data_IF_451357128109
#
_entry.id   IF_451357128109
#
_cell.length_a   1.000
_cell.length_b   1.000
_cell.length_c   1.000
_cell.angle_alpha   90.00
_cell.angle_beta   90.00
_cell.angle_gamma   90.00
#
_symmetry.space_group_name_H-M   'P 1'
#
loop_
_entity.id
_entity.type
_entity.pdbx_description
1 polymer ?
#
# COMPACT_ATOMS: atom_id res chain seq x y z
N UNK A 1 17.05 10.02 -13.37
CA UNK A 1 16.25 10.91 -12.77
C UNK A 1 16.98 11.43 -11.63
N UNK A 2 16.72 12.81 -11.71
CA UNK A 2 17.56 13.27 -10.06
C UNK A 2 16.59 12.46 -9.10
N UNK A 3 17.23 12.50 -8.16
CA UNK A 3 16.63 12.03 -6.33
C UNK A 3 16.22 13.25 -6.13
N UNK A 4 15.32 13.22 -5.29
CA UNK A 4 14.56 14.37 -4.60
C UNK A 4 16.04 15.17 -3.72
N UNK A 5 16.82 14.50 -3.45
CA UNK A 5 18.07 15.29 -2.83
C UNK A 5 18.81 16.09 -3.54
N UNK A 6 18.82 15.66 -4.75
CA UNK A 6 20.04 16.02 -6.43
C UNK A 6 19.41 17.55 -6.66
N UNK A 7 17.75 17.24 -6.57
CA UNK A 7 16.67 18.31 -6.92
C UNK A 7 16.91 19.23 -5.98
N UNK A 8 16.59 19.22 -4.71
CA UNK A 8 16.78 19.80 -3.32
C UNK A 8 17.76 20.82 -3.66
N UNK A 9 19.30 20.18 -3.74
CA UNK A 9 20.47 20.57 -3.72
C UNK A 9 20.71 21.43 -4.91
N UNK A 10 20.36 21.09 -5.85
CA UNK A 10 20.09 21.97 -7.40
C UNK A 10 18.97 23.56 -7.48
N UNK A 11 18.11 23.34 -6.53
CA UNK A 11 17.18 23.69 -6.42
C UNK A 11 17.37 25.16 -5.19
N UNK A 12 17.97 24.77 -3.96
CA UNK A 12 19.43 25.75 -2.76
C UNK A 12 19.91 26.32 -3.89
N UNK A 13 20.89 26.00 -4.86
CA UNK A 13 22.05 26.77 -5.40
C UNK A 13 21.45 27.68 -6.41
N UNK A 14 20.31 27.22 -7.20
CA UNK A 14 19.87 28.05 -8.22
C UNK A 14 19.11 29.45 -7.70
N UNK A 15 18.21 28.84 -6.51
CA UNK A 15 17.23 30.32 -5.91
C UNK A 15 18.12 31.00 -4.67
N UNK A 16 19.71 31.43 -4.70
CA UNK A 16 20.48 32.09 -3.88
C UNK A 16 19.67 31.97 -2.35
N UNK A 17 18.87 31.04 -1.94
CA UNK A 17 18.62 30.71 -0.90
C UNK A 17 20.07 30.83 0.50
N UNK A 18 21.16 30.22 0.32
CA UNK A 18 22.11 30.89 0.73
C UNK A 18 22.77 32.15 0.81
N UNK A 19 22.21 32.99 0.10
CA UNK A 19 22.61 34.00 -0.22
C UNK A 19 21.45 35.30 1.02
N UNK A 20 20.21 34.49 0.65
CA UNK A 20 19.63 35.08 1.85
C UNK A 20 19.72 34.68 3.56
N UNK A 21 20.38 33.74 3.13
CA UNK A 21 20.37 32.91 4.85
C UNK A 21 22.11 33.67 5.45
N UNK A 22 22.94 33.87 4.62
CA UNK A 22 23.95 34.51 4.68
C UNK A 22 23.79 36.29 4.86
N UNK A 23 22.84 36.71 4.03
CA UNK A 23 22.93 37.76 4.42
C UNK A 23 21.81 38.07 5.66
N UNK A 24 21.51 37.20 6.20
CA UNK A 24 20.20 37.57 7.31
C UNK A 24 21.42 37.40 8.55
N UNK A 25 21.88 36.62 8.90
CA UNK A 25 23.16 36.18 9.96
C UNK A 25 24.05 37.39 9.63
N UNK A 26 24.78 38.07 8.72
CA UNK A 26 25.69 39.11 9.03
C UNK A 26 24.87 39.97 9.16
N UNK A 27 23.85 40.50 8.74
CA UNK A 27 23.04 41.71 9.19
C UNK A 27 22.98 41.66 10.73
N UNK A 28 22.32 40.53 11.35
CA UNK A 28 22.37 40.47 12.73
C UNK A 28 23.59 40.80 13.99
N UNK A 29 24.64 39.92 13.28
CA UNK A 29 26.07 40.12 13.82
C UNK A 29 26.68 41.63 13.64
N UNK A 30 26.39 42.02 12.68
CA UNK A 30 26.84 43.45 12.30
C UNK A 30 25.84 44.20 13.29
N UNK A 31 24.65 44.10 13.27
CA UNK A 31 24.17 45.05 13.98
C UNK A 31 24.12 45.05 15.92
N UNK A 32 24.62 43.55 16.35
CA UNK A 32 25.22 43.36 17.55
C UNK A 32 26.07 43.62 18.40
N UNK A 33 27.52 44.48 16.86
CA UNK A 33 28.59 45.13 17.17
C UNK A 33 28.35 46.24 16.77
N UNK A 34 26.99 46.84 15.99
CA UNK A 34 26.63 48.45 15.57
C UNK A 34 27.34 48.98 14.60
N UNK A 35 27.46 48.07 14.09
CA UNK A 35 28.05 48.16 12.43
C UNK A 35 26.38 47.72 11.56
N UNK A 36 25.96 49.30 10.89
CA UNK A 36 24.56 48.66 10.33
C UNK A 36 25.01 49.54 8.77
N UNK A 37 25.38 48.44 7.83
CA UNK A 37 26.13 48.02 6.65
C UNK A 37 24.74 48.37 5.82
N UNK A 38 24.95 49.18 4.70
CA UNK A 38 24.27 49.09 3.54
C UNK A 38 23.93 48.01 3.00
N UNK A 39 22.66 48.14 1.91
CA UNK A 39 22.31 46.68 1.16
C UNK A 39 23.43 46.43 0.12
N UNK A 40 23.90 47.31 -0.53
CA UNK A 40 25.36 47.66 -1.40
C UNK A 40 26.87 46.90 -0.61
N UNK A 41 26.69 47.23 0.67
CA UNK A 41 27.92 46.63 1.29
C UNK A 41 27.46 45.20 1.46
N UNK A 42 26.68 45.13 2.40
CA UNK A 42 26.27 43.80 2.73
C UNK A 42 25.92 42.87 1.38
N UNK A 43 25.64 43.31 0.15
CA UNK A 43 26.19 42.36 -1.00
C UNK A 43 27.70 42.01 -1.15
N UNK A 44 28.69 42.46 -1.68
CA UNK A 44 29.88 42.90 -1.13
C UNK A 44 30.18 41.52 -0.51
N UNK A 45 30.22 41.86 1.00
CA UNK A 45 30.37 40.85 1.83
C UNK A 45 30.18 39.09 1.62
N UNK A 46 29.09 39.40 0.92
CA UNK A 46 28.14 37.98 0.55
C UNK A 46 29.12 37.47 -0.43
N UNK A 47 29.06 38.29 -1.41
CA UNK A 47 30.18 37.62 -2.41
C UNK A 47 31.12 37.35 -2.15
N UNK A 48 31.92 38.07 -1.15
CA UNK A 48 33.17 37.73 -0.52
C UNK A 48 33.38 36.21 -0.16
N UNK A 49 31.91 36.09 0.79
CA UNK A 49 32.18 34.89 1.83
C UNK A 49 31.93 33.79 0.61
N UNK A 50 30.94 34.27 -0.52
CA UNK A 50 30.88 33.06 -1.21
C UNK A 50 31.84 32.43 -2.48
N UNK A 51 33.03 33.35 -2.58
CA UNK A 51 34.21 33.33 -3.44
C UNK A 51 35.06 32.62 -2.54
N UNK A 52 34.85 32.32 -1.51
CA UNK A 52 36.47 32.13 -0.59
C UNK A 52 37.43 33.06 -0.01
N UNK A 53 37.20 34.13 -0.82
CA UNK A 53 37.85 35.36 0.03
C UNK A 53 38.85 35.50 -1.58
N UNK A 54 38.39 35.42 -2.60
CA UNK A 54 39.15 35.55 -4.12
C UNK A 54 38.79 36.73 -4.65
N UNK A 55 37.64 37.72 -4.20
CA UNK A 55 37.50 38.69 -4.78
C UNK A 55 38.07 39.55 -3.64
N UNK A 56 38.66 40.91 -4.00
CA UNK A 56 38.81 41.84 -3.18
C UNK A 56 37.44 42.61 -2.91
N UNK A 57 37.40 43.00 -1.13
CA UNK A 57 36.44 43.64 -0.67
C UNK A 57 36.79 45.13 -0.65
N UNK A 58 36.24 46.18 -1.54
CA UNK A 58 36.37 47.58 -1.18
C UNK A 58 35.40 48.43 -0.53
N UNK A 59 35.62 48.38 0.92
CA UNK A 59 33.98 49.07 1.86
C UNK A 59 34.08 50.25 1.88
N UNK A 60 34.14 51.32 1.88
CA UNK A 60 34.44 52.73 1.85
C UNK A 60 33.49 53.29 2.43
N UNK A 61 33.33 54.08 3.72
CA UNK A 61 32.70 54.68 4.82
C UNK A 61 33.56 56.13 5.41
N UNK A 62 32.63 56.58 5.27
CA UNK A 62 32.25 58.06 5.25
C UNK A 62 32.45 58.54 6.84
N UNK A 63 32.92 59.91 7.06
CA UNK A 63 32.67 60.27 8.78
C UNK A 63 31.52 59.99 9.10
N UNK A 64 30.51 60.11 8.69
CA UNK A 64 29.34 60.12 9.55
C UNK A 64 28.78 58.75 9.52
N UNK A 65 29.22 57.46 8.97
CA UNK A 65 29.41 56.68 8.81
C UNK A 65 30.28 55.39 10.16
N UNK A 66 31.71 56.45 10.10
CA UNK A 66 32.52 56.05 11.28
C UNK A 66 31.94 56.39 12.64
N UNK A 67 31.37 57.97 12.42
CA UNK A 67 30.52 58.55 14.01
C UNK A 67 29.56 57.56 14.28
N UNK A 68 28.48 57.30 14.23
CA UNK A 68 27.53 55.96 14.17
C UNK A 68 27.97 54.85 13.93
N UNK A 69 29.32 54.15 13.59
CA UNK A 69 29.78 52.38 14.27
C UNK A 69 30.85 53.08 15.30
N UNK A 70 30.67 53.93 15.63
CA UNK A 70 31.77 54.17 17.08
C UNK A 70 32.86 53.95 16.53
N UNK A 71 33.76 53.78 15.56
CA UNK A 71 34.55 53.62 15.18
C UNK A 71 35.41 55.03 15.21
N UNK A 72 36.66 54.96 15.31
CA UNK A 72 38.05 56.21 15.02
C UNK A 72 38.36 56.12 14.01
N UNK A 73 38.44 55.36 13.19
CA UNK A 73 39.33 55.28 11.71
C UNK A 73 38.57 53.85 10.68
N UNK A 74 38.78 53.91 9.52
CA UNK A 74 38.11 53.00 8.72
C UNK A 74 38.61 51.33 8.64
N UNK A 75 40.16 51.53 9.49
CA UNK A 75 40.86 50.14 9.94
C UNK A 75 39.94 49.72 10.77
N UNK A 76 39.51 50.34 11.65
CA UNK A 76 38.90 49.82 12.67
C UNK A 76 37.68 49.62 12.75
N UNK A 77 36.99 49.66 11.19
CA UNK A 77 35.65 49.04 10.97
C UNK A 77 35.77 47.69 10.07
N UNK A 78 37.16 47.83 9.48
CA UNK A 78 37.64 46.12 8.56
C UNK A 78 37.92 45.35 9.52
N UNK A 79 38.31 46.03 10.64
CA UNK A 79 39.12 44.78 11.89
C UNK A 79 37.58 44.29 12.63
N UNK A 80 37.20 44.89 12.60
CA UNK A 80 35.26 44.16 13.18
C UNK A 80 34.45 43.43 11.79
N UNK A 81 34.87 43.89 11.46
CA UNK A 81 34.02 43.22 9.76
C UNK A 81 34.97 41.89 9.85
N UNK A 82 36.60 41.56 9.40
CA UNK A 82 37.23 40.27 9.47
C UNK A 82 36.82 40.09 10.54
N UNK A 83 36.76 40.14 11.75
CA UNK A 83 36.26 39.41 13.32
C UNK A 83 35.27 38.60 12.62
N UNK A 84 34.13 39.19 12.08
CA UNK A 84 32.57 38.17 12.21
C UNK A 84 32.53 37.95 10.87
N UNK A 85 33.99 37.80 9.83
CA UNK A 85 33.71 36.76 8.74
C UNK A 85 34.65 35.72 9.04
N UNK A 86 35.59 36.07 9.64
CA UNK A 86 36.66 34.98 10.14
C UNK A 86 35.70 33.79 11.44
N UNK A 87 34.99 34.74 12.40
CA UNK A 87 33.78 33.83 13.09
C UNK A 87 33.03 32.99 12.31
N UNK A 88 32.76 33.49 11.83
CA UNK A 88 31.24 33.26 10.21
C UNK A 88 31.82 31.90 9.60
N UNK A 89 33.08 32.11 9.18
CA UNK A 89 34.18 30.37 8.29
C UNK A 89 34.52 29.89 9.53
N UNK A 90 35.12 30.21 10.29
CA UNK A 90 36.06 28.95 11.06
C UNK A 90 35.33 27.90 11.86
N UNK A 91 33.56 28.39 12.56
CA UNK A 91 33.45 27.61 13.67
C UNK A 91 32.11 26.50 12.63
N UNK A 92 31.79 26.47 11.45
CA UNK A 92 30.94 25.70 11.01
C UNK A 92 29.70 25.81 11.51
N UNK A 93 29.72 27.02 11.91
CA UNK A 93 28.79 27.73 13.01
C UNK A 93 27.16 28.03 11.83
N UNK A 94 27.85 28.02 10.74
CA UNK A 94 26.20 28.03 9.44
C UNK A 94 25.53 27.51 10.01
N UNK A 95 25.49 26.12 10.19
CA UNK A 95 24.89 24.97 10.44
C UNK A 95 24.03 25.58 11.86
N UNK A 96 24.74 26.13 12.86
CA UNK A 96 24.78 25.81 14.57
C UNK A 96 23.72 27.06 14.69
N UNK A 97 23.63 28.21 13.47
CA UNK A 97 23.13 29.80 14.10
C UNK A 97 21.80 29.33 13.25
N UNK A 98 21.75 28.48 12.02
CA UNK A 98 20.36 28.17 11.44
C UNK A 98 19.39 27.36 12.19
N UNK A 99 20.19 27.06 13.49
CA UNK A 99 19.02 26.26 14.56
C UNK A 99 19.37 27.27 16.04
N UNK A 100 19.94 28.97 16.29
CA UNK A 100 20.02 29.54 16.42
C UNK A 100 18.76 30.47 16.33
N UNK A 101 18.57 30.89 15.14
CA UNK A 101 17.41 31.80 14.90
C UNK A 101 16.61 31.17 15.69
N UNK A 102 15.37 32.31 16.39
CA UNK A 102 14.22 32.38 16.77
C UNK A 102 13.25 30.99 16.10
N UNK A 103 12.71 30.19 16.45
CA UNK A 103 11.99 29.20 16.73
C UNK A 103 11.30 29.22 15.41
N UNK A 104 10.42 30.53 15.49
CA UNK A 104 9.34 31.41 14.73
C UNK A 104 10.06 31.36 13.11
N UNK A 105 11.03 32.66 12.88
CA UNK A 105 11.74 32.29 12.11
C UNK A 105 12.14 31.70 10.98
N UNK A 106 12.53 30.94 11.99
CA UNK A 106 13.25 29.36 11.11
C UNK A 106 11.75 28.69 10.45
N UNK A 107 11.16 28.28 11.34
CA UNK A 107 9.46 28.17 10.30
C UNK A 107 9.36 28.58 9.58
N UNK A 108 9.36 29.96 9.50
CA UNK A 108 8.87 30.82 8.48
C UNK A 108 9.75 30.73 7.13
N UNK A 109 10.78 30.73 7.28
CA UNK A 109 11.81 29.93 6.13
C UNK A 109 11.53 28.79 5.82
N UNK A 110 11.32 27.71 6.43
CA UNK A 110 10.31 25.92 6.18
C UNK A 110 10.03 26.26 5.31
N UNK A 111 8.93 26.83 6.02
CA UNK A 111 7.20 27.18 5.06
C UNK A 111 7.86 27.61 3.75
N UNK A 112 7.91 28.76 3.60
CA UNK A 112 8.38 29.78 2.22
C UNK A 112 9.58 28.69 1.26
N UNK A 113 10.42 28.48 1.81
CA UNK A 113 11.24 27.32 0.72
C UNK A 113 10.56 26.12 0.53
N UNK A 114 9.97 25.26 1.30
CA UNK A 114 8.73 24.36 1.26
C UNK A 114 7.95 24.80 0.14
N UNK A 115 7.44 25.44 -0.17
CA UNK A 115 5.99 26.41 -0.56
C UNK A 115 6.59 26.32 -2.17
N UNK A 116 7.81 26.89 -2.10
CA UNK A 116 8.57 27.06 -3.52
C UNK A 116 8.85 25.70 -4.29
N UNK A 117 9.48 25.21 -3.41
CA UNK A 117 9.76 23.95 -3.79
C UNK A 117 9.23 23.18 -4.37
N UNK A 118 7.66 22.79 -3.29
CA UNK A 118 6.49 21.59 -3.93
C UNK A 118 6.07 22.63 -5.62
N UNK A 119 5.82 23.73 -5.36
CA UNK A 119 5.28 24.42 -6.63
C UNK A 119 6.26 24.22 -7.40
N UNK A 120 7.73 24.05 -7.35
CA UNK A 120 8.79 23.82 -8.66
C UNK A 120 8.29 22.41 -9.07
N UNK A 121 8.53 21.47 -7.66
CA UNK A 121 8.21 19.83 -8.05
C UNK A 121 6.90 19.67 -9.05
N UNK A 122 6.02 20.36 -8.69
CA UNK A 122 4.45 20.45 -9.21
C UNK A 122 4.85 20.01 -10.34
N UNK A 123 5.17 21.58 -10.98
CA UNK A 123 5.18 21.74 -12.63
C UNK A 123 6.50 21.03 -13.25
N UNK A 124 6.98 20.89 -12.92
CA UNK A 124 8.38 19.31 -13.36
C UNK A 124 7.72 18.35 -12.89
N UNK A 125 6.68 17.74 -12.19
CA UNK A 125 6.47 16.35 -11.94
C UNK A 125 6.36 16.28 -13.15
N UNK A 126 5.37 16.04 -14.81
CA UNK A 126 4.53 15.43 -15.43
C UNK A 126 6.17 14.73 -16.19
N UNK A 127 7.33 15.36 -16.32
CA UNK A 127 8.34 14.14 -17.38
C UNK A 127 9.17 13.26 -16.42
N UNK A 128 8.81 13.46 -14.92
CA UNK A 128 9.52 12.48 -13.78
C UNK A 128 8.05 11.30 -13.70
N UNK A 129 6.67 11.50 -13.67
CA UNK A 129 5.53 10.87 -13.81
C UNK A 129 5.86 10.07 -15.22
N UNK A 130 6.09 11.09 -16.11
CA UNK A 130 5.81 10.04 -17.44
C UNK A 130 7.49 8.71 -17.75
N UNK A 131 8.08 9.46 -17.25
CA UNK A 131 9.73 8.97 -17.36
C UNK A 131 9.07 7.34 -16.37
N UNK A 132 8.91 7.40 -14.97
CA UNK A 132 8.02 6.02 -14.09
C UNK A 132 7.28 5.64 -14.86
N UNK A 133 6.03 5.86 -15.11
CA UNK A 133 5.12 4.63 -16.19
C UNK A 133 5.88 4.58 -17.60
N UNK A 134 6.82 4.77 -18.19
CA UNK A 134 7.08 4.49 -19.24
C UNK A 134 8.17 3.15 -18.53
N UNK A 135 9.02 3.28 -17.59
CA UNK A 135 9.59 2.42 -16.52
C UNK A 135 8.88 1.22 -16.27
N UNK A 136 7.71 1.50 -15.83
CA UNK A 136 6.74 0.22 -15.22
C UNK A 136 5.90 -0.63 -16.63
N UNK A 137 5.96 0.27 -17.60
CA UNK A 137 5.13 -0.42 -18.93
C UNK A 137 6.25 -1.23 -19.39
N UNK A 138 7.54 -0.68 -19.29
CA UNK A 138 8.63 -1.71 -19.75
C UNK A 138 8.58 -3.31 -18.82
N UNK A 139 8.53 -2.63 -17.79
CA UNK A 139 8.77 -3.90 -16.88
C UNK A 139 7.49 -4.78 -16.97
N UNK A 140 5.70 -4.53 -17.31
CA UNK A 140 5.25 -5.33 -17.63
C UNK A 140 5.27 -6.30 -19.00
N UNK A 141 5.58 -5.65 -19.93
CA UNK A 141 6.43 -5.95 -20.81
C UNK A 141 7.06 -7.61 -20.66
N UNK A 142 8.23 -7.36 -19.74
CA UNK A 142 9.30 -8.33 -19.32
C UNK A 142 8.48 -9.08 -18.55
N UNK A 143 6.92 -9.08 -17.58
CA UNK A 143 6.44 -10.13 -16.68
C UNK A 143 5.79 -10.69 -18.21
N UNK A 144 5.28 -10.08 -18.97
CA UNK A 144 4.66 -10.80 -20.28
C UNK A 144 5.16 -11.58 -20.96
N UNK A 145 6.19 -11.44 -21.13
CA UNK A 145 7.39 -12.17 -21.90
C UNK A 145 7.45 -13.44 -20.88
N UNK A 146 7.81 -13.84 -19.45
CA UNK A 146 8.01 -14.53 -18.91
C UNK A 146 6.56 -15.82 -18.66
N UNK A 147 5.07 -14.70 -18.57
CA UNK A 147 4.26 -15.25 -17.40
C UNK A 147 3.40 -15.10 -18.44
N UNK A 148 2.97 -14.09 -19.81
CA UNK A 148 2.24 -13.93 -20.41
C UNK A 148 1.37 -15.01 -21.26
N UNK A 149 1.75 -16.49 -21.61
CA UNK A 149 1.06 -17.56 -21.47
C UNK A 149 -0.08 -18.39 -20.73
N UNK A 150 0.68 -18.07 -19.15
CA UNK A 150 0.07 -18.77 -18.18
C UNK A 150 -0.76 -17.93 -17.54
N UNK A 151 -0.68 -16.55 -17.40
CA UNK A 151 -1.39 -15.52 -17.12
C UNK A 151 -2.70 -15.14 -17.97
N UNK A 152 -2.24 -15.54 -19.47
CA UNK A 152 -3.59 -15.53 -20.53
C UNK A 152 -4.35 -17.14 -20.51
N UNK A 153 -3.83 -18.19 -20.04
CA UNK A 153 -5.14 -19.49 -19.59
C UNK A 153 -5.69 -18.85 -18.54
N UNK A 154 -5.15 -18.06 -17.42
CA UNK A 154 -6.45 -18.00 -16.09
C UNK A 154 -6.94 -16.97 -16.51
N UNK A 155 -6.84 -15.79 -17.33
CA UNK A 155 -7.64 -15.13 -18.20
C UNK A 155 -8.75 -15.67 -18.80
N UNK A 156 -8.55 -16.97 -19.66
CA UNK A 156 -9.34 -17.90 -20.23
C UNK A 156 -10.44 -18.52 -18.99
N UNK A 157 -9.97 -18.91 -18.20
CA UNK A 157 -10.51 -19.66 -17.03
C UNK A 157 -11.37 -18.92 -16.53
N UNK A 158 -11.06 -17.42 -16.34
CA UNK A 158 -11.58 -17.00 -15.20
C UNK A 158 -12.68 -15.98 -15.73
N UNK A 159 -12.66 -16.00 -17.35
CA UNK A 159 -13.71 -15.86 -18.31
C UNK A 159 -14.96 -16.98 -17.93
N UNK A 160 -14.62 -18.12 -18.61
CA UNK A 160 -15.08 -19.30 -18.62
C UNK A 160 -16.13 -19.35 -17.47
N UNK A 161 -15.25 -19.36 -16.13
CA UNK A 161 -15.80 -19.11 -14.68
C UNK A 161 -17.22 -18.87 -14.57
N UNK A 162 -17.17 -17.08 -15.07
CA UNK A 162 -17.61 -16.02 -14.77
C UNK A 162 -18.59 -16.53 -15.90
N UNK A 163 -18.95 -16.40 -16.78
CA UNK A 163 -19.97 -16.82 -17.86
C UNK A 163 -20.89 -18.29 -17.58
N UNK A 164 -19.92 -19.09 -17.13
CA UNK A 164 -20.94 -20.40 -16.87
C UNK A 164 -21.80 -19.62 -15.81
N UNK A 165 -21.27 -19.43 -15.03
CA UNK A 165 -21.90 -19.26 -13.70
C UNK A 165 -23.34 -18.20 -13.73
N UNK A 166 -22.81 -17.25 -14.53
CA UNK A 166 -24.07 -16.08 -14.65
C UNK A 166 -25.08 -17.11 -15.49
N UNK A 167 -24.52 -17.98 -16.74
CA UNK A 167 -25.69 -18.32 -17.81
C UNK A 167 -26.87 -19.41 -16.84
N UNK A 168 -25.65 -20.37 -15.70
CA UNK A 168 -26.33 -21.55 -14.67
C UNK A 168 -27.47 -20.98 -13.71
N UNK A 169 -27.17 -19.54 -13.17
CA UNK A 169 -28.04 -18.30 -12.40
C UNK A 169 -29.43 -18.19 -13.18
N UNK A 170 -29.34 -17.92 -14.56
CA UNK A 170 -30.39 -17.35 -15.36
C UNK A 170 -31.34 -18.67 -15.51
N UNK A 171 -30.99 -20.05 -16.00
CA UNK A 171 -31.24 -21.07 -16.30
C UNK A 171 -31.99 -21.72 -14.37
N UNK A 172 -31.78 -21.82 -13.53
CA UNK A 172 -32.04 -22.08 -12.06
C UNK A 172 -33.28 -21.60 -11.34
N UNK A 173 -33.61 -20.38 -11.75
CA UNK A 173 -34.56 -19.56 -10.81
C UNK A 173 -35.71 -20.67 -11.17
N UNK A 174 -36.17 -20.74 -12.13
CA UNK A 174 -37.82 -21.12 -11.94
C UNK A 174 -38.39 -22.50 -11.51
N UNK A 175 -37.51 -23.57 -11.56
CA UNK A 175 -37.56 -24.61 -11.24
C UNK A 175 -36.76 -25.55 -9.82
N UNK A 176 -36.65 -24.62 -9.18
CA UNK A 176 -35.90 -24.57 -7.90
C UNK A 176 -36.39 -24.51 -6.54
N UNK A 177 -36.23 -25.33 -5.68
CA UNK A 177 -37.05 -25.33 -4.19
C UNK A 177 -36.73 -23.74 -3.22
N UNK A 178 -37.27 -23.25 -2.54
CA UNK A 178 -36.86 -21.91 -1.98
C UNK A 178 -35.65 -22.20 -1.18
N UNK A 179 -35.40 -23.18 -0.34
CA UNK A 179 -34.11 -23.70 0.38
C UNK A 179 -32.89 -23.84 -0.86
N UNK A 180 -32.98 -24.45 -1.97
CA UNK A 180 -32.11 -24.62 -3.33
C UNK A 180 -31.88 -22.96 -3.74
N UNK A 181 -32.72 -22.24 -3.83
CA UNK A 181 -32.55 -20.90 -4.31
C UNK A 181 -31.65 -19.96 -3.56
N UNK A 182 -31.97 -20.27 -1.88
CA UNK A 182 -31.20 -19.55 -0.87
C UNK A 182 -30.13 -19.66 -0.88
N UNK A 183 -29.30 -21.35 -1.19
CA UNK A 183 -28.37 -21.39 -0.91
C UNK A 183 -27.21 -20.91 -2.76
N UNK A 184 -28.33 -21.26 -3.51
CA UNK A 184 -27.83 -20.34 -4.67
C UNK A 184 -27.40 -19.10 -4.80
N UNK A 185 -28.60 -18.07 -4.47
CA UNK A 185 -28.07 -16.74 -4.05
C UNK A 185 -26.97 -16.46 -3.09
N UNK A 186 -26.97 -17.60 -2.26
CA UNK A 186 -25.21 -17.15 -1.06
C UNK A 186 -24.28 -17.44 -2.21
N UNK A 187 -24.41 -18.79 -2.71
CA UNK A 187 -22.99 -18.76 -3.22
C UNK A 187 -22.50 -18.08 -4.52
N UNK A 188 -24.11 -17.37 -5.63
CA UNK A 188 -23.44 -17.13 -6.64
C UNK A 188 -22.99 -15.57 -5.64
N UNK A 189 -23.45 -14.88 -4.76
CA UNK A 189 -23.05 -13.74 -4.25
C UNK A 189 -20.98 -13.64 -3.93
N UNK A 190 -20.80 -15.08 -3.12
CA UNK A 190 -19.49 -15.94 -2.84
C UNK A 190 -18.62 -15.92 -4.16
N UNK A 191 -19.53 -16.61 -5.39
CA UNK A 191 -18.30 -16.45 -6.61
C UNK A 191 -18.20 -15.25 -7.07
N UNK A 192 -19.15 -14.20 -7.28
CA UNK A 192 -19.03 -12.65 -7.35
C UNK A 192 -17.92 -12.28 -6.50
N UNK A 193 -17.54 -12.36 -5.82
CA UNK A 193 -16.61 -12.10 -4.80
C UNK A 193 -15.73 -12.31 -5.18
N UNK A 194 -15.39 -14.05 -5.61
CA UNK A 194 -14.55 -14.79 -5.73
C UNK A 194 -13.94 -14.25 -7.34
N UNK A 195 -15.07 -13.71 -8.14
CA UNK A 195 -14.32 -13.06 -9.77
C UNK A 195 -13.74 -11.59 -9.43
N UNK A 196 -14.01 -11.21 -8.35
CA UNK A 196 -13.51 -9.58 -8.04
C UNK A 196 -12.48 -10.05 -7.67
N UNK A 197 -12.05 -10.65 -6.49
CA UNK A 197 -11.01 -11.01 -6.12
C UNK A 197 -9.62 -11.65 -7.25
N UNK A 198 -10.32 -12.43 -8.04
CA UNK A 198 -9.64 -13.47 -8.98
C UNK A 198 -8.85 -11.76 -9.89
N UNK A 199 -9.85 -11.25 -10.40
CA UNK A 199 -9.54 -9.96 -11.38
C UNK A 199 -8.13 -8.96 -10.77
N UNK A 200 -8.53 -8.50 -9.37
CA UNK A 200 -7.17 -8.08 -8.41
C UNK A 200 -6.35 -8.96 -8.57
N UNK A 201 -6.48 -10.15 -8.49
CA UNK A 201 -5.26 -11.17 -9.13
C UNK A 201 -4.07 -11.15 -9.96
N UNK A 202 -4.89 -10.81 -11.20
CA UNK A 202 -4.70 -10.90 -12.91
C UNK A 202 -3.97 -9.48 -12.76
N UNK A 203 -4.61 -8.48 -11.90
CA UNK A 203 -3.85 -7.04 -11.86
C UNK A 203 -2.19 -7.52 -11.62
N UNK A 204 -2.20 -7.62 -10.25
CA UNK A 204 -1.13 -7.94 -9.46
C UNK A 204 -0.22 -8.63 -10.27
N UNK A 205 -0.48 -10.11 -11.16
CA UNK A 205 0.65 -10.71 -11.70
C UNK A 205 0.75 -10.23 -12.57
N UNK A 206 0.14 -9.52 -13.69
CA UNK A 206 0.47 -8.54 -14.84
C UNK A 206 1.59 -7.60 -14.79
N UNK A 207 1.31 -6.85 -13.41
CA UNK A 207 2.37 -6.04 -13.15
C UNK A 207 3.20 -6.48 -11.69
N UNK A 208 3.75 -7.91 -11.47
CA UNK A 208 4.93 -8.76 -10.96
C UNK A 208 5.00 -8.21 -9.17
N UNK A 209 3.52 -8.31 -8.98
CA UNK A 209 3.31 -8.12 -7.11
C UNK A 209 3.03 -9.76 -6.76
N UNK A 210 3.73 -10.59 -6.80
CA UNK A 210 3.59 -11.76 -6.35
C UNK A 210 2.96 -11.87 -5.37
N UNK A 211 3.74 -11.20 -4.17
CA UNK A 211 3.53 -11.43 -2.93
C UNK A 211 1.72 -10.92 -2.75
N UNK A 212 1.39 -9.62 -3.02
CA UNK A 212 -0.02 -8.94 -3.46
C UNK A 212 -0.59 -9.63 -4.01
N UNK A 213 -0.29 -10.72 -4.76
CA UNK A 213 -0.70 -11.29 -5.31
C UNK A 213 -1.35 -12.62 -4.67
N UNK A 214 -0.90 -13.25 -3.79
CA UNK A 214 -0.93 -14.41 -2.96
C UNK A 214 -1.46 -13.79 -2.15
N UNK A 215 -1.73 -12.84 -1.07
CA UNK A 215 -2.32 -12.37 -0.32
C UNK A 215 -3.74 -11.96 -1.12
N UNK A 216 -3.84 -11.74 -1.99
CA UNK A 216 -5.44 -11.61 -2.65
C UNK A 216 -6.33 -13.05 -2.66
N UNK A 217 -5.03 -13.92 -2.74
CA UNK A 217 -5.84 -15.63 -2.91
C UNK A 217 -5.92 -16.01 -1.57
N UNK A 218 -5.06 -15.39 -0.39
CA UNK A 218 -5.63 -15.83 0.62
C UNK A 218 -7.22 -15.39 1.04
N UNK A 219 -7.62 -14.11 0.41
CA UNK A 219 -8.87 -13.91 0.84
C UNK A 219 -10.13 -14.65 -0.31
N UNK A 220 -9.44 -15.06 -1.49
CA UNK A 220 -10.58 -16.02 -2.69
C UNK A 220 -10.26 -17.15 -1.51
N UNK A 221 -9.24 -18.04 -0.99
CA UNK A 221 -9.56 -19.26 -0.64
C UNK A 221 -10.49 -19.33 0.77
N UNK A 222 -10.87 -18.10 1.49
CA UNK A 222 -11.34 -17.97 2.59
C UNK A 222 -12.94 -17.76 2.07
N UNK A 223 -12.87 -17.54 0.87
CA UNK A 223 -14.10 -16.69 0.13
C UNK A 223 -14.40 -18.68 -0.46
N UNK A 224 -14.11 -19.48 -0.88
CA UNK A 224 -13.88 -20.59 -1.11
C UNK A 224 -14.22 -21.65 -0.20
N UNK A 225 -13.84 -21.99 0.73
CA UNK A 225 -13.56 -22.41 1.87
C UNK A 225 -15.01 -22.96 2.34
N UNK A 226 -15.52 -21.20 2.44
CA UNK A 226 -17.06 -20.67 3.04
C UNK A 226 -18.10 -20.91 2.05
N UNK A 227 -17.55 -21.25 1.00
CA UNK A 227 -18.78 -21.04 -0.26
C UNK A 227 -19.04 -22.85 -0.21
N UNK A 228 -17.75 -23.68 0.00
CA UNK A 228 -17.91 -24.98 -0.12
C UNK A 228 -18.44 -25.81 1.20
N UNK A 229 -18.33 -25.11 2.55
CA UNK A 229 -18.78 -25.37 4.17
C UNK A 229 -20.23 -25.14 3.72
N UNK A 230 -20.80 -24.13 3.24
CA UNK A 230 -21.97 -23.56 3.30
C UNK A 230 -23.06 -25.13 2.49
N UNK A 231 -22.36 -25.09 1.11
CA UNK A 231 -23.20 -25.82 -0.33
C UNK A 231 -23.13 -27.32 0.55
N UNK A 232 -22.22 -27.49 1.37
CA UNK A 232 -22.62 -29.00 2.31
C UNK A 232 -23.53 -29.23 3.62
N UNK A 233 -23.90 -28.14 4.00
CA UNK A 233 -24.85 -27.64 4.79
C UNK A 233 -26.29 -27.66 4.89
N UNK A 234 -27.17 -28.03 6.09
CA UNK A 234 -28.23 -27.54 5.83
C UNK A 234 -29.03 -26.59 5.61
N UNK A 235 -30.30 -25.63 5.95
CA UNK A 235 -30.69 -24.87 6.24
C UNK A 235 -30.81 -23.90 7.50
N UNK A 236 -30.38 -24.53 7.93
CA UNK A 236 -30.24 -23.86 10.01
C UNK A 236 -28.49 -23.55 10.06
N UNK A 237 -27.87 -24.28 9.35
CA UNK A 237 -26.44 -23.58 8.49
C UNK A 237 -26.60 -22.14 7.90
N UNK A 238 -27.38 -22.08 6.79
CA UNK A 238 -27.55 -21.13 5.64
C UNK A 238 -28.01 -19.90 6.75
N UNK A 239 -29.25 -20.02 7.31
CA UNK A 239 -29.91 -18.85 7.91
C UNK A 239 -28.52 -18.17 9.26
N UNK A 240 -28.21 -19.40 9.89
CA UNK A 240 -27.02 -18.86 10.92
C UNK A 240 -25.99 -17.64 10.07
N UNK A 241 -25.46 -18.24 8.77
CA UNK A 241 -24.63 -17.40 8.20
C UNK A 241 -24.89 -15.96 7.52
N UNK A 242 -25.97 -15.94 7.47
CA UNK A 242 -26.62 -14.73 6.85
C UNK A 242 -26.94 -13.71 8.11
N UNK A 243 -27.92 -14.53 8.96
CA UNK A 243 -28.01 -13.93 10.40
C UNK A 243 -26.72 -13.02 11.21
N UNK A 244 -25.80 -14.06 11.08
CA UNK A 244 -24.56 -13.65 11.72
C UNK A 244 -23.91 -12.29 11.11
N UNK A 245 -24.37 -11.42 10.19
CA UNK A 245 -24.16 -10.19 9.94
C UNK A 245 -25.10 -9.07 10.78
N UNK A 246 -25.71 -9.57 11.36
CA UNK A 246 -25.95 -8.66 12.55
C UNK A 246 -24.99 -8.51 13.68
N UNK A 247 -24.13 -9.83 13.84
CA UNK A 247 -23.27 -9.46 15.05
C UNK A 247 -22.38 -8.74 14.47
N UNK A 248 -21.80 -9.03 13.11
CA UNK A 248 -20.68 -7.86 13.06
C UNK A 248 -20.49 -6.91 12.81
N UNK A 249 -22.27 -6.31 12.68
CA UNK A 249 -22.78 -5.01 12.84
C UNK A 249 -22.71 -4.20 13.60
N UNK A 250 -23.05 -5.60 14.93
CA UNK A 250 -22.96 -5.23 16.40
C UNK A 250 -21.78 -4.23 16.78
N UNK A 251 -20.55 -5.54 16.40
CA UNK A 251 -18.93 -5.26 16.77
C UNK A 251 -18.57 -4.22 16.07
N UNK A 252 -18.39 -3.85 14.31
CA UNK A 252 -18.50 -2.69 14.13
C UNK A 252 -19.07 -1.53 14.68
N UNK A 253 -20.41 -1.00 15.22
CA UNK A 253 -20.94 0.03 15.83
C UNK A 253 -19.94 0.23 17.03
N UNK A 254 -19.88 -0.84 17.60
CA UNK A 254 -19.18 -0.83 19.31
C UNK A 254 -17.70 0.12 18.65
N UNK A 255 -17.27 -0.53 18.35
CA UNK A 255 -15.54 0.19 17.82
C UNK A 255 -15.44 1.73 17.04
N UNK A 256 -17.02 1.95 16.04
CA UNK A 256 -17.07 2.76 15.62
C UNK A 256 -17.70 4.34 16.47
N UNK A 257 -18.62 3.74 17.78
CA UNK A 257 -18.48 4.63 18.54
C UNK A 257 -17.34 4.67 19.87
N UNK A 258 -16.75 3.75 19.77
CA UNK A 258 -15.16 4.02 20.87
C UNK A 258 -14.32 5.23 19.91
N UNK A 259 -14.53 5.45 18.81
CA UNK A 259 -13.59 6.12 17.98
C UNK A 259 -14.00 7.00 17.61
N UNK A 260 -14.91 7.45 17.34
CA UNK A 260 -16.06 8.50 16.65
C UNK A 260 -15.26 9.84 16.91
N UNK A 261 -15.24 10.18 18.22
CA UNK A 261 -14.34 11.62 18.18
C UNK A 261 -13.30 11.62 18.06
N UNK A 262 -12.34 10.71 18.41
CA UNK A 262 -10.71 10.42 17.55
C UNK A 262 -10.50 10.72 16.18
N UNK A 263 -11.74 10.51 15.38
CA UNK A 263 -11.49 10.32 13.62
C UNK A 263 -12.53 11.18 13.80
N UNK A 264 -13.08 12.27 14.35
CA UNK A 264 -14.38 13.55 14.00
C UNK A 264 -15.29 13.23 12.71
N UNK A 265 -15.89 11.92 13.02
CA UNK A 265 -16.62 11.78 12.62
C UNK A 265 -18.41 11.79 13.02
N UNK A 266 -19.08 11.73 12.20
CA UNK A 266 -20.45 11.76 13.23
C UNK A 266 -20.97 10.75 13.98
N UNK A 267 -21.55 10.36 14.78
CA UNK A 267 -21.66 9.53 16.04
C UNK A 267 -23.31 8.49 15.45
N UNK A 268 -22.86 7.32 15.80
CA UNK A 268 -24.13 5.97 15.46
C UNK A 268 -25.11 6.63 16.66
N UNK A 269 -26.28 7.07 16.48
CA UNK A 269 -27.49 7.47 17.53
C UNK A 269 -27.24 6.39 18.31
N UNK A 270 -28.21 6.46 20.08
CA UNK A 270 -28.51 5.97 21.01
C UNK A 270 -29.32 5.14 20.26
N UNK A 271 -30.60 5.29 19.29
CA UNK A 271 -31.51 4.52 19.00
C UNK A 271 -30.83 3.07 18.14
N UNK A 272 -30.28 3.67 16.92
CA UNK A 272 -29.27 2.75 16.31
C UNK A 272 -28.77 1.54 17.16
N UNK A 273 -28.05 2.14 18.02
CA UNK A 273 -27.18 1.26 18.70
C UNK A 273 -27.90 0.19 19.30
N UNK A 274 -29.01 0.39 20.02
CA UNK A 274 -29.84 -0.26 20.96
C UNK A 274 -30.13 -1.13 20.29
N UNK A 275 -31.00 -0.47 18.88
CA UNK A 275 -31.42 -1.95 17.71
C UNK A 275 -30.45 -2.82 17.13
N UNK A 276 -29.33 -2.40 17.51
CA UNK A 276 -28.69 -3.30 16.90
C UNK A 276 -28.15 -4.35 18.24
N UNK A 277 -27.92 -3.45 19.26
CA UNK A 277 -27.89 -4.34 20.57
C UNK A 277 -28.77 -5.46 20.59
N UNK A 278 -30.12 -5.00 20.29
CA UNK A 278 -30.88 -5.72 20.49
C UNK A 278 -31.15 -7.23 19.69
N UNK A 279 -31.05 -6.91 18.37
CA UNK A 279 -31.25 -8.17 17.60
C UNK A 279 -30.07 -9.26 17.60
N UNK A 280 -28.60 -8.46 18.31
CA UNK A 280 -27.74 -9.67 18.31
C UNK A 280 -28.29 -10.27 20.17
N UNK A 281 -28.42 -9.72 20.99
CA UNK A 281 -29.43 -10.45 22.26
C UNK A 281 -30.25 -11.14 21.64
N UNK A 282 -30.93 -11.04 20.42
CA UNK A 282 -32.03 -12.34 20.31
C UNK A 282 -31.21 -13.30 19.56
N UNK A 283 -30.72 -13.06 18.88
CA UNK A 283 -30.01 -14.04 17.94
C UNK A 283 -29.12 -15.07 19.17
N UNK A 284 -28.33 -14.23 19.81
CA UNK A 284 -27.65 -15.10 21.11
C UNK A 284 -28.57 -15.81 22.07
N UNK A 285 -29.84 -15.37 22.55
CA UNK A 285 -30.58 -15.97 22.77
C UNK A 285 -31.33 -17.64 22.08
N UNK A 286 -31.52 -17.10 20.78
CA UNK A 286 -31.84 -18.53 19.99
C UNK A 286 -30.63 -19.07 19.45
N UNK A 287 -29.42 -19.13 19.25
CA UNK A 287 -28.51 -19.87 18.85
C UNK A 287 -27.22 -20.57 20.39
N UNK A 288 -27.45 -19.40 21.24
CA UNK A 288 -26.80 -19.42 22.22
C UNK A 288 -25.20 -18.60 22.30
N UNK A 289 -24.30 -18.35 23.18
CA UNK A 289 -23.08 -17.77 23.13
C UNK A 289 -22.22 -17.86 22.56
N UNK A 290 -22.17 -18.90 21.66
CA UNK A 290 -20.96 -19.26 20.98
C UNK A 290 -21.31 -18.45 19.57
N UNK A 291 -22.52 -18.17 18.86
CA UNK A 291 -22.51 -17.28 18.18
C UNK A 291 -22.08 -16.40 18.07
N UNK A 292 -21.96 -15.68 19.22
CA UNK A 292 -20.97 -14.39 19.06
C UNK A 292 -19.60 -14.39 18.51
N UNK A 293 -18.82 -15.66 18.47
CA UNK A 293 -17.69 -15.71 17.99
C UNK A 293 -16.89 -15.41 16.50
N UNK A 294 -15.92 -15.26 16.26
CA UNK A 294 -16.07 -14.85 14.59
C UNK A 294 -16.57 -16.01 13.15
N UNK A 295 -16.67 -17.01 13.85
CA UNK A 295 -17.10 -18.61 13.03
C UNK A 295 -18.22 -18.73 13.91
N UNK A 296 -18.92 -17.86 14.64
CA UNK A 296 -19.29 -18.67 15.82
C UNK A 296 -20.97 -19.63 14.74
N UNK A 297 -21.66 -18.75 13.71
CA UNK A 297 -22.04 -19.32 12.45
C UNK A 297 -22.31 -20.56 12.11
N UNK A 298 -21.08 -21.43 12.44
CA UNK A 298 -20.84 -22.63 12.08
C UNK A 298 -20.39 -23.51 13.19
N UNK A 299 -20.99 -22.99 14.62
CA UNK A 299 -20.65 -23.59 16.31
C UNK A 299 -21.52 -25.21 15.82
N UNK A 300 -22.56 -24.92 15.60
CA UNK A 300 -23.56 -26.07 15.56
C UNK A 300 -23.25 -26.90 14.45
N UNK A 301 -22.72 -26.71 13.32
CA UNK A 301 -22.44 -27.52 12.28
C UNK A 301 -21.01 -28.00 12.44
N UNK A 302 -20.38 -27.36 13.14
CA UNK A 302 -18.69 -27.69 13.62
C UNK A 302 -18.94 -29.06 14.83
N UNK A 303 -20.23 -28.93 15.67
CA UNK A 303 -19.69 -29.32 17.35
C UNK A 303 -19.02 -28.52 17.64
N UNK A 304 -18.65 -27.27 17.46
CA UNK A 304 -17.18 -26.81 18.20
C UNK A 304 -18.17 -25.70 18.55
N UNK A 305 -17.66 -25.45 20.48
CA UNK A 305 -18.40 -23.54 21.09
C UNK A 305 -17.24 -22.52 20.21
N UNK A 306 -16.61 -22.58 19.51
CA UNK A 306 -15.55 -21.47 19.13
C UNK A 306 -14.31 -21.60 18.02
N UNK A 307 -15.29 -22.03 16.82
CA UNK A 307 -14.94 -22.34 15.75
C UNK A 307 -13.86 -21.32 15.26
N UNK A 308 -12.89 -21.84 14.12
CA UNK A 308 -11.68 -20.92 13.54
C UNK A 308 -11.71 -21.48 12.45
N UNK A 309 -11.28 -20.46 11.59
CA UNK A 309 -11.04 -20.62 9.89
C UNK A 309 -10.84 -22.56 9.78
N UNK A 310 -9.87 -22.37 10.35
CA UNK A 310 -8.86 -24.10 10.05
C UNK A 310 -10.22 -24.65 10.42
N UNK A 311 -10.83 -25.14 11.02
CA UNK A 311 -11.86 -26.08 11.51
C UNK A 311 -13.10 -25.75 9.76
N UNK A 312 -13.16 -25.10 9.54
CA UNK A 312 -13.43 -24.56 7.98
C UNK A 312 -12.87 -25.76 6.61
N UNK A 313 -11.58 -25.66 6.83
CA UNK A 313 -10.85 -25.37 6.01
C UNK A 313 -10.59 -27.06 5.98
N UNK A 314 -10.53 -27.75 7.08
CA UNK A 314 -10.36 -28.94 7.46
C UNK A 314 -11.92 -29.49 7.18
N UNK A 315 -13.04 -29.26 7.63
CA UNK A 315 -14.36 -29.72 7.39
C UNK A 315 -14.63 -30.15 5.72
N UNK A 316 -14.41 -28.97 4.91
CA UNK A 316 -14.19 -28.70 3.53
C UNK A 316 -12.96 -29.64 2.61
N UNK A 317 -12.05 -30.25 3.62
CA UNK A 317 -10.79 -31.00 2.50
C UNK A 317 -9.84 -30.34 2.45
N UNK A 318 -9.63 -29.01 2.82
CA UNK A 318 -8.67 -28.17 2.20
C UNK A 318 -7.42 -27.71 2.87
N UNK A 319 -7.28 -28.17 4.20
CA UNK A 319 -6.09 -28.02 5.13
C UNK A 319 -5.20 -28.30 4.69
N UNK A 320 -5.05 -29.10 3.78
CA UNK A 320 -3.58 -29.40 3.20
C UNK A 320 -3.05 -28.11 2.46
N UNK A 321 -3.65 -27.17 2.11
CA UNK A 321 -3.52 -25.81 1.85
C UNK A 321 -3.33 -24.59 2.84
N UNK A 322 -3.19 -24.79 3.88
CA UNK A 322 -2.88 -24.18 5.24
C UNK A 322 -1.42 -23.69 5.04
N UNK A 323 -0.55 -24.54 4.66
CA UNK A 323 1.22 -23.95 5.12
C UNK A 323 1.07 -22.42 3.51
N UNK A 324 0.42 -22.52 2.57
CA UNK A 324 0.40 -21.71 1.58
C UNK A 324 -0.21 -20.27 1.92
N UNK A 325 -1.86 -21.08 2.57
CA UNK A 325 -2.41 -19.50 3.73
C UNK A 325 -1.68 -19.45 4.53
N UNK A 326 -1.09 -20.06 5.36
CA UNK A 326 -0.23 -18.82 6.10
C UNK A 326 1.01 -18.38 5.76
N UNK A 327 1.79 -18.99 4.55
CA UNK A 327 2.85 -18.04 3.95
C UNK A 327 2.06 -16.44 3.45
N UNK A 328 1.06 -17.21 2.45
CA UNK A 328 0.37 -15.53 2.03
C UNK A 328 0.10 -15.00 3.26
N UNK A 329 -0.15 -15.15 4.51
CA UNK A 329 -0.47 -14.23 5.64
C UNK A 329 0.41 -13.55 6.00
N UNK A 330 2.02 -14.24 6.23
CA UNK A 330 3.14 -13.47 6.50
C UNK A 330 3.36 -12.00 5.81
N UNK A 331 2.81 -12.13 4.62
CA UNK A 331 2.87 -10.67 3.38
C UNK A 331 1.77 -9.72 4.38
N UNK A 332 0.98 -10.21 4.76
CA UNK A 332 0.08 -8.96 5.43
C UNK A 332 0.24 -8.36 6.49
N UNK A 333 0.56 -9.56 7.44
CA UNK A 333 0.58 -9.12 8.57
C UNK A 333 2.55 -8.71 8.58
N UNK A 334 2.40 -7.22 9.78
CA UNK A 334 3.93 -6.45 10.02
C UNK A 334 4.32 -7.45 10.77
N UNK A 335 4.17 -9.01 10.81
CA UNK A 335 5.64 -9.78 11.44
C UNK A 335 6.72 -9.84 10.48
N UNK A 336 7.87 -10.18 11.41
CA UNK A 336 8.97 -10.69 11.21
C UNK A 336 9.60 -11.25 9.72
N UNK A 337 8.57 -12.72 9.88
CA UNK A 337 8.50 -12.97 8.53
C UNK A 337 8.33 -12.46 7.28
N UNK A 338 7.24 -11.26 7.38
CA UNK A 338 6.82 -10.79 6.19
C UNK A 338 8.20 -9.95 5.89
N UNK A 339 9.16 -9.59 6.59
CA UNK A 339 10.19 -8.72 6.35
C UNK A 339 11.29 -9.88 5.64
N UNK A 340 11.38 -10.93 6.17
CA UNK A 340 12.23 -11.84 5.72
C UNK A 340 12.27 -12.96 4.70
N UNK A 341 10.49 -13.53 4.37
CA UNK A 341 10.22 -14.11 3.04
C UNK A 341 9.40 -13.55 2.10
N UNK A 342 9.95 -13.03 1.06
CA UNK A 342 9.03 -12.28 0.26
C UNK A 342 9.06 -13.56 -1.12
N UNK A 343 8.04 -14.18 -2.12
CA UNK A 343 7.78 -14.39 -3.28
C UNK A 343 8.92 -13.71 -4.38
N UNK A 344 9.00 -12.36 -4.51
CA UNK A 344 9.73 -11.55 -5.13
C UNK A 344 10.80 -11.80 -5.24
N UNK A 345 11.18 -12.46 -4.38
CA UNK A 345 12.94 -12.30 -4.49
C UNK A 345 13.54 -13.69 -5.40
N UNK A 346 12.71 -14.56 -6.17
CA UNK A 346 13.35 -15.44 -6.53
C UNK A 346 14.63 -16.16 -5.96
N UNK A 347 15.53 -16.52 -6.85
CA UNK A 347 17.02 -16.98 -6.58
C UNK A 347 18.19 -15.71 -5.19
N UNK A 348 17.78 -14.57 -5.29
CA UNK A 348 18.79 -13.61 -5.15
C UNK A 348 18.67 -13.66 -4.16
N UNK A 349 18.14 -14.26 -3.01
CA UNK A 349 17.90 -14.37 -1.35
C UNK A 349 18.11 -12.91 -1.19
N UNK A 350 17.98 -12.79 0.43
CA UNK A 350 17.54 -11.65 0.92
C UNK A 350 18.66 -10.38 0.96
N UNK A 351 19.54 -9.94 0.08
CA UNK A 351 20.64 -9.58 -0.17
C UNK A 351 20.16 -8.04 -0.53
N UNK A 352 18.95 -8.38 -1.47
CA UNK A 352 18.04 -6.95 -1.87
C UNK A 352 16.76 -6.94 -1.26
N UNK A 353 16.41 -5.27 -0.61
CA UNK A 353 15.44 -4.79 -0.54
C UNK A 353 14.16 -4.91 -1.57
N UNK A 354 13.19 -5.80 -1.29
CA UNK A 354 12.34 -5.96 -2.63
C UNK A 354 11.44 -4.65 -2.78
N UNK A 355 11.35 -3.13 -2.72
CA UNK A 355 10.33 -2.32 -2.93
C UNK A 355 9.66 -1.97 -4.20
N UNK A 356 9.62 -2.79 -4.95
CA UNK A 356 8.77 -2.76 -6.69
C UNK A 356 8.40 -4.36 -6.81
N UNK A 357 7.94 -4.11 -8.10
CA UNK A 357 7.89 -5.33 -8.65
C UNK A 357 8.65 -6.09 -8.79
N UNK A 358 8.92 -7.38 -9.13
CA UNK A 358 9.42 -8.45 -9.24
C UNK A 358 9.01 -9.53 -10.71
N UNK A 359 9.88 -10.41 -11.46
CA UNK A 359 9.22 -11.26 -12.51
C UNK A 359 9.20 -12.44 -11.50
N UNK A 360 9.53 -12.88 -10.53
CA UNK A 360 9.67 -13.68 -10.09
C UNK A 360 8.70 -14.21 -8.82
N UNK A 361 7.84 -15.49 -8.78
CA UNK A 361 6.93 -15.78 -7.62
C UNK A 361 5.77 -15.61 -7.70
N UNK A 362 5.17 -15.63 -9.37
CA UNK A 362 3.98 -15.49 -9.70
C UNK A 362 3.08 -16.82 -9.79
N UNK A 363 4.11 -18.21 -9.16
CA UNK A 363 3.57 -19.27 -10.18
C UNK A 363 2.64 -19.41 -8.73
N UNK A 364 3.11 -19.43 -7.68
CA UNK A 364 2.00 -19.98 -6.22
C UNK A 364 0.55 -19.74 -6.55
N UNK A 365 0.33 -18.24 -6.40
CA UNK A 365 -0.95 -16.74 -6.46
C UNK A 365 -1.35 -17.08 -8.05
N UNK A 366 -0.70 -17.68 -9.08
CA UNK A 366 -1.38 -17.81 -10.49
C UNK A 366 -2.67 -19.53 -9.98
N UNK A 367 -1.53 -20.41 -10.03
CA UNK A 367 -2.41 -21.64 -9.64
C UNK A 367 -2.93 -21.85 -9.13
N UNK A 368 -2.75 -21.55 -7.92
CA UNK A 368 -3.81 -21.63 -6.49
C UNK A 368 -5.07 -20.57 -6.92
N UNK A 369 -4.95 -19.82 -7.40
CA UNK A 369 -6.39 -18.67 -8.27
C UNK A 369 -6.99 -19.66 -8.92
N UNK A 370 -6.55 -20.16 -9.81
CA UNK A 370 -7.08 -21.56 -10.64
C UNK A 370 -7.96 -22.60 -10.05
N UNK A 371 -6.82 -23.09 -9.06
CA UNK A 371 -7.60 -24.03 -8.42
C UNK A 371 -9.00 -23.78 -7.73
N UNK A 372 -8.72 -22.82 -6.77
CA UNK A 372 -9.96 -21.81 -6.39
C UNK A 372 -10.61 -21.51 -7.07
N UNK A 373 -11.01 -21.25 -8.07
CA UNK A 373 -11.62 -20.49 -9.30
C UNK A 373 -12.61 -21.57 -9.62
N UNK A 374 -11.91 -22.62 -10.04
CA UNK A 374 -12.47 -23.67 -10.79
C UNK A 374 -13.65 -24.47 -9.31
N UNK A 375 -13.14 -24.77 -8.09
CA UNK A 375 -13.73 -25.23 -6.91
C UNK A 375 -14.83 -24.33 -6.54
N UNK A 376 -15.38 -23.19 -6.71
CA UNK A 376 -16.57 -22.30 -6.09
C UNK A 376 -17.35 -22.64 -7.49
N UNK A 377 -16.59 -22.54 -8.81
CA UNK A 377 -17.49 -22.50 -9.80
C UNK A 377 -18.49 -24.14 -9.87
N UNK A 378 -17.66 -24.86 -10.32
CA UNK A 378 -18.22 -26.41 -9.75
C UNK A 378 -19.01 -26.46 -8.75
N UNK A 379 -18.61 -25.91 -7.36
CA UNK A 379 -19.91 -26.04 -6.71
C UNK A 379 -21.45 -25.60 -6.54
N UNK A 380 -21.46 -24.54 -7.28
CA UNK A 380 -22.01 -23.96 -8.12
C UNK A 380 -23.09 -24.77 -9.42
N UNK A 381 -22.24 -24.87 -10.64
CA UNK A 381 -22.68 -25.71 -11.45
C UNK A 381 -22.97 -27.27 -11.23
N UNK A 382 -22.94 -27.89 -10.13
CA UNK A 382 -23.41 -29.14 -9.83
C UNK A 382 -24.80 -29.66 -8.54
N UNK A 383 -24.98 -27.96 -8.76
CA UNK A 383 -26.05 -27.74 -7.49
C UNK A 383 -27.52 -28.75 -7.66
N UNK A 384 -28.02 -28.61 -9.28
CA UNK A 384 -28.93 -29.12 -10.35
C UNK A 384 -27.68 -29.10 -11.48
N UNK A 385 -27.53 -30.49 -11.39
CA UNK A 385 -26.52 -31.30 -12.71
C UNK A 385 -27.47 -31.24 -14.62
N UNK A 386 -26.60 -30.89 -15.00
CA UNK A 386 -27.36 -30.83 -16.49
C UNK A 386 -26.10 -31.60 -17.07
N UNK A 387 -26.27 -32.03 -18.53
CA UNK A 387 -25.33 -32.52 -19.09
C UNK A 387 -23.94 -31.64 -19.39
N UNK A 388 -24.60 -30.67 -20.13
CA UNK A 388 -23.84 -28.86 -20.20
C UNK A 388 -22.96 -28.92 -19.39
N UNK A 389 -23.36 -28.59 -18.25
CA UNK A 389 -22.77 -27.91 -16.81
C UNK A 389 -21.79 -29.32 -16.27
N UNK A 390 -21.91 -30.44 -16.76
CA UNK A 390 -20.90 -31.67 -16.48
C UNK A 390 -19.74 -31.14 -17.27
N UNK A 391 -20.38 -31.04 -18.96
CA UNK A 391 -19.21 -31.05 -20.23
C UNK A 391 -18.41 -29.69 -19.47
N UNK A 392 -19.09 -28.15 -19.42
CA UNK A 392 -18.19 -27.32 -18.88
C UNK A 392 -17.40 -27.52 -17.36
N UNK A 393 -17.78 -28.19 -16.84
CA UNK A 393 -17.55 -28.60 -14.93
C UNK A 393 -15.85 -29.04 -15.33
N UNK A 394 -16.44 -29.99 -16.47
CA UNK A 394 -15.35 -30.90 -16.75
C UNK A 394 -14.11 -30.27 -17.68
N UNK A 395 -14.66 -29.31 -18.79
CA UNK A 395 -13.59 -28.46 -18.80
C UNK A 395 -12.91 -27.50 -18.23
N UNK A 396 -13.43 -26.63 -17.40
CA UNK A 396 -12.74 -26.14 -15.75
C UNK A 396 -11.93 -26.78 -15.14
N UNK A 397 -12.13 -27.39 -15.25
CA UNK A 397 -11.04 -28.87 -14.82
C UNK A 397 -9.30 -28.93 -15.67
N UNK A 398 -9.99 -29.57 -16.83
CA UNK A 398 -9.03 -29.10 -17.77
C UNK A 398 -7.82 -27.98 -17.91
N UNK A 399 -8.61 -26.51 -18.24
CA UNK A 399 -7.94 -26.15 -18.21
C UNK A 399 -7.28 -25.14 -17.06
N UNK A 400 -7.80 -25.66 -16.13
CA UNK A 400 -6.76 -25.59 -14.32
C UNK A 400 -5.32 -26.75 -14.64
N UNK A 401 -6.15 -27.50 -15.05
CA UNK A 401 -4.46 -28.21 -15.06
C UNK A 401 -3.43 -27.63 -15.82
N UNK A 402 -4.01 -26.93 -17.32
CA UNK A 402 -3.31 -26.57 -18.30
C UNK A 402 -2.44 -25.25 -17.56
N UNK A 403 -3.60 -24.19 -16.74
CA UNK A 403 -3.17 -23.10 -16.19
C UNK A 403 -1.69 -23.59 -15.07
N UNK A 404 -2.10 -24.74 -14.35
CA UNK A 404 -0.95 -24.75 -13.25
C UNK A 404 0.39 -25.06 -13.94
N UNK A 405 -0.17 -26.38 -15.15
CA UNK A 405 1.01 -26.42 -15.70
C UNK A 405 1.80 -25.36 -16.22
N UNK A 406 1.56 -24.21 -17.38
CA UNK A 406 1.54 -23.38 -17.80
C UNK A 406 2.95 -22.14 -16.77
N UNK A 407 1.95 -22.06 -15.72
CA UNK A 407 2.61 -21.39 -14.12
C UNK A 407 4.00 -21.93 -13.95
N UNK A 408 3.96 -23.66 -14.02
CA UNK A 408 4.74 -24.20 -13.51
C UNK A 408 6.56 -24.10 -14.08
N UNK A 409 5.65 -24.68 -15.54
CA UNK A 409 6.55 -24.40 -16.72
C UNK A 409 7.57 -23.19 -16.82
N UNK A 410 6.78 -22.00 -16.59
CA UNK A 410 7.14 -20.52 -16.71
C UNK A 410 8.66 -20.15 -15.18
N UNK A 411 7.64 -20.83 -14.34
CA UNK A 411 8.79 -20.31 -13.13
C UNK A 411 10.16 -21.34 -13.14
N UNK A 412 10.08 -22.57 -13.39
CA UNK A 412 11.10 -23.54 -13.98
C UNK A 412 12.09 -23.00 -15.12
N UNK A 413 11.52 -22.40 -16.05
CA UNK A 413 12.61 -21.84 -17.20
C UNK A 413 13.02 -20.59 -16.88
N UNK A 414 12.31 -20.01 -15.98
CA UNK A 414 13.08 -18.55 -15.45
C UNK A 414 14.02 -18.87 -14.22
N UNK A 415 13.61 -19.59 -13.06
CA UNK A 415 14.85 -20.25 -12.43
C UNK A 415 16.29 -21.09 -13.47
N UNK A 416 16.04 -21.94 -14.49
CA UNK A 416 17.05 -22.58 -15.03
C UNK A 416 17.89 -21.38 -15.53
N UNK A 417 17.41 -19.60 -16.48
CA UNK A 417 18.14 -18.49 -17.19
C UNK A 417 18.76 -18.36 -15.87
N UNK A 418 17.81 -17.91 -15.17
CA UNK A 418 18.77 -17.05 -13.73
C UNK A 418 20.11 -17.88 -13.44
N UNK A 419 19.82 -19.18 -13.12
CA UNK A 419 21.52 -20.39 -12.75
C UNK A 419 22.41 -20.89 -13.76
N UNK A 420 21.80 -19.77 -14.75
CA UNK A 420 23.16 -20.34 -16.00
C UNK A 420 23.96 -19.14 -16.60
N UNK A 421 23.63 -17.62 -15.93
CA UNK A 421 23.86 -16.86 -15.84
C UNK A 421 24.76 -16.24 -14.36
#
# INVERSE_FOLDING_TARGET
>A
MLGLQEYLDKFLKKNNLIVALLRRGLTKRLDDIGLDLKTAQLDQLIEYILSDGSQPIDLNFNDDDLYKFSCSNQKEVEEKIDAVIHDLINTNEIEDEILEVENDHLQSLIDETSSVLLASLKNESHEMLKGRRECRDRFSNKVTEVWGEAIGLLEMLFVIASESVENYFDHFIEDSSTDRKQLLDILVRLHARSCQITSEILLLLRNGYADGAHARWRSLHEVVCTALFLSQGDQDLLERYLLHEKIESYKAALQYREYSERLSVEEITDLEFEELKQKRDELLTRYGKSFNSTYGWASDALAKKAPTFADIEFRVKLDHLRPYYRLASHNIHANSKGITVKLGWGLANDEYLLAGPSIYGLCEAGHSTSISLVQISIAILTLIPSFDFHVISQLLLLLEKEVGEAFLSAHQELNEKANSM
#
